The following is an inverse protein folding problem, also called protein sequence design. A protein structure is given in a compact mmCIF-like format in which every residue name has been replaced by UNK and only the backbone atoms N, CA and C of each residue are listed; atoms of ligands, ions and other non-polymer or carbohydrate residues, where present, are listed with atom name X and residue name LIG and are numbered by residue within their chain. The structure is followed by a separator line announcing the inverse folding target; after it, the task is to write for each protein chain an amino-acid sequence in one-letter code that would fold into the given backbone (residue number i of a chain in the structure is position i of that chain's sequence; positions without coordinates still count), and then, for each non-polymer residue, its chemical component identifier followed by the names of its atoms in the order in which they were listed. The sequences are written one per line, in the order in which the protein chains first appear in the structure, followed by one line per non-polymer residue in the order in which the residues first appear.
data_IF_919044451647
#
_entry.id   IF_919044451647
#
_cell.length_a   1.000
_cell.length_b   1.000
_cell.length_c   1.000
_cell.angle_alpha   90.00
_cell.angle_beta   90.00
_cell.angle_gamma   90.00
#
_symmetry.space_group_name_H-M   'P 1'
#
loop_
_entity.id
_entity.type
_entity.pdbx_description
1 polymer ?
#
# COMPACT_ATOMS: atom_id res chain seq x y z
N UNK A 1 -18.39 12.82 8.76
CA UNK A 1 -17.50 12.15 7.09
C UNK A 1 -16.96 13.39 7.01
N UNK A 2 -16.07 13.58 6.36
CA UNK A 2 -15.30 14.91 5.66
C UNK A 2 -16.02 14.98 4.21
N UNK A 3 -16.82 15.94 4.14
CA UNK A 3 -17.03 16.50 2.75
C UNK A 3 -16.43 16.42 1.59
N UNK A 4 -15.17 16.82 1.67
CA UNK A 4 -14.42 16.90 1.30
C UNK A 4 -13.75 15.51 -0.08
N UNK A 5 -13.86 14.39 0.73
CA UNK A 5 -13.77 13.09 0.18
C UNK A 5 -14.85 12.41 0.21
N UNK A 6 -16.01 12.53 0.58
CA UNK A 6 -16.90 11.74 0.32
C UNK A 6 -17.73 11.74 -0.88
N UNK A 7 -17.60 12.36 -2.10
CA UNK A 7 -17.89 12.05 -3.68
C UNK A 7 -16.64 11.42 -4.60
N UNK A 8 -15.66 10.82 -3.61
CA UNK A 8 -14.79 10.12 -4.39
C UNK A 8 -14.70 8.41 -4.40
N UNK A 9 -14.20 7.60 -5.10
CA UNK A 9 -14.34 6.38 -5.35
C UNK A 9 -13.60 5.50 -4.39
N UNK A 10 -14.89 5.04 -3.52
CA UNK A 10 -14.70 3.88 -2.72
C UNK A 10 -14.93 4.35 -1.36
N UNK A 11 -15.40 5.45 -1.35
CA UNK A 11 -14.96 6.55 0.12
C UNK A 11 -16.30 6.86 0.44
N UNK A 12 -17.84 6.91 -0.04
CA UNK A 12 -19.38 7.35 0.26
C UNK A 12 -19.80 6.08 1.08
N UNK A 13 -19.30 5.14 1.10
CA UNK A 13 -20.22 4.39 2.00
C UNK A 13 -18.75 2.83 2.35
N UNK A 14 -18.94 1.88 3.44
CA UNK A 14 -18.29 1.20 3.34
C UNK A 14 -17.93 -0.12 2.70
N UNK A 15 -19.50 -0.22 2.55
CA UNK A 15 -19.98 -1.57 1.54
C UNK A 15 -18.86 -1.75 0.41
N UNK A 16 -18.68 -0.96 -0.62
CA UNK A 16 -17.53 -1.38 -1.52
C UNK A 16 -16.52 -1.95 -1.19
N UNK A 17 -16.10 -1.43 0.10
CA UNK A 17 -14.29 -1.91 0.68
C UNK A 17 -14.76 -3.46 1.32
N UNK A 18 -15.94 -3.07 1.97
CA UNK A 18 -15.72 -4.65 2.46
C UNK A 18 -16.74 -5.29 2.03
N UNK A 19 -16.95 -5.48 0.62
CA UNK A 19 -17.26 -6.55 -0.36
C UNK A 19 -15.79 -6.79 -1.31
N UNK A 20 -15.42 -5.88 -1.64
CA UNK A 20 -13.79 -6.24 -2.46
C UNK A 20 -12.98 -6.96 -1.25
N UNK A 21 -13.29 -6.65 0.00
CA UNK A 21 -12.09 -7.09 1.27
C UNK A 21 -12.86 -8.66 1.23
N UNK A 22 -14.38 -9.15 1.17
CA UNK A 22 -14.45 -10.04 1.67
C UNK A 22 -14.95 -11.01 0.38
N UNK A 23 -14.46 -10.35 -1.29
CA UNK A 23 -13.94 -11.20 -2.29
C UNK A 23 -12.58 -11.84 -2.34
N UNK A 24 -11.86 -10.85 -1.95
CA UNK A 24 -10.13 -11.21 -1.28
C UNK A 24 -10.06 -12.31 -0.75
N UNK A 25 -10.83 -12.58 0.38
CA UNK A 25 -10.60 -13.14 1.26
C UNK A 25 -11.04 -14.58 0.93
N UNK A 26 -12.53 -14.94 -0.32
CA UNK A 26 -13.05 -15.69 -0.76
C UNK A 26 -11.91 -16.42 -1.80
N UNK A 27 -10.83 -15.42 -2.45
CA UNK A 27 -9.62 -16.15 -3.73
C UNK A 27 -8.76 -16.46 -2.63
N UNK A 28 -8.56 -16.14 -1.45
CA UNK A 28 -7.24 -16.59 -0.66
C UNK A 28 -7.67 -17.85 0.22
N UNK A 29 -8.84 -18.23 0.30
CA UNK A 29 -9.20 -19.62 0.72
C UNK A 29 -9.35 -20.34 -0.46
N UNK A 30 -10.20 -19.84 -1.44
CA UNK A 30 -10.84 -21.42 -2.74
C UNK A 30 -9.28 -20.94 -3.92
N UNK A 31 -8.61 -20.03 -3.91
CA UNK A 31 -7.48 -19.69 -4.76
C UNK A 31 -6.80 -21.11 -4.70
N UNK A 32 -6.06 -21.28 -3.37
CA UNK A 32 -5.31 -22.38 -3.27
C UNK A 32 -5.86 -24.07 -3.57
N UNK A 33 -7.09 -24.09 -3.40
CA UNK A 33 -7.72 -25.24 -3.28
C UNK A 33 -7.94 -25.57 -5.08
N UNK A 34 -8.76 -24.34 -5.86
CA UNK A 34 -8.98 -24.18 -7.65
C UNK A 34 -7.08 -24.54 -8.08
N UNK A 35 -6.52 -23.85 -7.72
CA UNK A 35 -4.55 -23.73 -8.07
C UNK A 35 -3.78 -25.69 -7.74
N UNK A 36 -4.52 -25.97 -7.00
CA UNK A 36 -3.74 -27.91 -6.38
C UNK A 36 -3.53 -28.44 -7.59
N UNK A 37 -4.78 -28.51 -8.76
CA UNK A 37 -4.88 -29.55 -10.10
C UNK A 37 -3.69 -28.61 -11.31
N UNK A 38 -4.07 -27.25 -11.21
CA UNK A 38 -3.41 -26.74 -11.94
C UNK A 38 -1.70 -26.11 -12.29
N UNK A 39 -1.13 -26.17 -12.90
CA UNK A 39 0.29 -25.61 -13.06
C UNK A 39 0.34 -24.33 -12.65
N UNK A 40 1.61 -24.05 -12.24
CA UNK A 40 2.08 -22.40 -11.67
C UNK A 40 1.80 -21.54 -13.06
N UNK A 41 1.20 -20.42 -13.48
CA UNK A 41 1.31 -19.61 -13.91
C UNK A 41 2.61 -18.77 -14.46
N UNK A 42 3.21 -18.89 -15.13
CA UNK A 42 4.68 -17.39 -15.58
C UNK A 42 3.64 -16.20 -15.98
N UNK A 43 3.27 -15.36 -15.14
CA UNK A 43 3.17 -14.25 -14.86
C UNK A 43 4.59 -13.04 -14.92
N UNK A 44 5.44 -13.63 -15.63
CA UNK A 44 6.29 -12.30 -15.90
C UNK A 44 6.42 -11.07 -16.09
N UNK A 45 5.94 -10.50 -17.57
CA UNK A 45 5.90 -9.79 -17.93
C UNK A 45 4.89 -8.55 -17.38
N UNK A 46 3.46 -9.43 -16.92
CA UNK A 46 2.32 -8.58 -15.98
C UNK A 46 3.19 -8.49 -14.77
N UNK A 47 3.46 -9.28 -14.20
CA UNK A 47 4.13 -9.01 -12.63
C UNK A 47 5.53 -7.99 -12.60
N UNK A 48 6.76 -8.07 -13.80
CA UNK A 48 7.34 -6.83 -14.12
C UNK A 48 6.15 -5.39 -14.00
N UNK A 49 5.59 -5.38 -14.94
CA UNK A 49 4.51 -3.92 -15.24
C UNK A 49 4.46 -3.54 -13.79
N UNK A 50 2.97 -4.68 -13.01
CA UNK A 50 2.65 -4.83 -12.05
C UNK A 50 3.39 -3.93 -11.12
N UNK A 51 4.56 -4.49 -10.64
CA UNK A 51 5.90 -3.67 -9.98
C UNK A 51 6.05 -2.05 -10.32
N UNK A 52 6.24 -2.10 -10.89
CA UNK A 52 6.88 -1.11 -11.68
C UNK A 52 5.50 -0.40 -11.53
N UNK A 53 4.53 -0.07 -11.66
CA UNK A 53 3.65 0.75 -11.73
C UNK A 53 3.46 0.72 -10.50
N UNK A 54 3.20 -0.21 -9.16
CA UNK A 54 3.10 -0.21 -8.35
C UNK A 54 4.34 1.13 -7.30
N UNK A 55 5.68 0.42 -7.78
CA UNK A 55 6.75 1.49 -7.66
C UNK A 55 6.60 3.16 -8.08
N UNK A 56 6.35 3.23 -9.41
CA UNK A 56 5.92 4.66 -9.50
C UNK A 56 4.84 5.22 -9.25
N UNK A 57 3.76 4.73 -8.10
CA UNK A 57 2.66 5.12 -7.77
C UNK A 57 3.38 5.42 -6.32
N UNK A 58 4.18 4.29 -5.94
CA UNK A 58 4.37 5.10 -4.54
C UNK A 58 5.63 5.85 -4.57
N UNK A 59 6.40 6.18 -5.84
CA UNK A 59 7.14 7.19 -6.33
C UNK A 59 6.16 8.83 -6.20
N UNK A 60 5.36 8.48 -6.86
CA UNK A 60 4.00 9.80 -6.53
C UNK A 60 3.67 10.45 -5.17
N UNK A 61 3.35 8.96 -4.50
CA UNK A 61 2.85 9.40 -3.69
C UNK A 61 3.62 10.21 -2.65
N UNK A 62 5.15 9.30 -2.21
CA UNK A 62 6.27 10.18 -1.59
C UNK A 62 6.28 11.45 -1.72
N UNK A 63 6.54 11.63 -3.33
CA UNK A 63 6.48 13.22 -3.49
C UNK A 63 5.36 14.10 -3.15
N UNK A 64 3.88 13.79 -3.44
CA UNK A 64 3.22 14.52 -3.01
C UNK A 64 3.34 14.61 -1.66
N UNK A 65 3.41 13.38 -0.75
CA UNK A 65 3.40 13.79 0.72
C UNK A 65 4.80 14.71 1.09
N UNK A 66 5.72 14.70 0.74
CA UNK A 66 6.83 15.49 1.03
C UNK A 66 6.43 16.82 0.54
N UNK A 67 6.03 17.15 -0.51
CA UNK A 67 6.20 18.63 -1.03
C UNK A 67 4.95 19.07 -0.57
N UNK A 68 3.88 18.62 -0.38
CA UNK A 68 2.52 19.08 0.27
C UNK A 68 3.09 19.36 1.66
N UNK A 69 4.26 18.69 2.39
CA UNK A 69 4.17 18.92 4.10
C UNK A 69 5.09 19.80 3.84
N UNK A 70 6.43 20.09 3.23
CA UNK A 70 6.92 21.20 3.14
C UNK A 70 6.60 21.98 2.49
N UNK A 71 5.45 22.77 1.36
CA UNK A 71 4.90 23.88 1.46
C UNK A 71 3.77 24.59 2.67
N UNK A 72 3.12 23.50 3.25
CA UNK A 72 2.17 24.03 4.37
C UNK A 72 2.91 23.59 5.86
N UNK A 73 4.16 23.78 5.80
CA UNK A 73 5.14 23.92 6.70
C UNK A 73 4.31 22.94 7.95
N UNK A 74 4.63 21.95 7.90
CA UNK A 74 3.85 20.64 8.73
C UNK A 74 5.04 20.58 9.98
N UNK A 75 4.37 20.18 10.70
CA UNK A 75 5.07 19.92 11.67
C UNK A 75 5.51 18.39 12.41
N UNK A 76 6.18 17.67 12.49
CA UNK A 76 6.88 16.06 12.15
C UNK A 76 6.42 15.50 13.86
N UNK A 77 5.89 16.85 14.57
CA UNK A 77 5.41 16.19 16.31
C UNK A 77 3.95 15.93 16.24
N UNK A 78 2.67 16.65 15.58
CA UNK A 78 1.94 17.14 16.08
C UNK A 78 0.91 18.17 15.16
N UNK A 79 0.72 17.34 13.82
CA UNK A 79 0.16 18.17 12.74
C UNK A 79 -1.67 17.85 12.88
N UNK A 80 -2.37 19.02 12.92
CA UNK A 80 -4.08 18.90 12.94
C UNK A 80 -4.31 18.56 11.48
N UNK A 81 -5.16 18.22 11.39
CA UNK A 81 -5.25 17.97 10.21
C UNK A 81 -6.45 19.53 9.77
N UNK A 82 -6.22 19.76 8.30
CA UNK A 82 -6.10 20.68 7.41
C UNK A 82 -7.54 20.28 7.02
N UNK A 83 -8.80 20.68 7.71
CA UNK A 83 -10.48 20.67 6.96
C UNK A 83 -10.96 21.46 6.36
N UNK A 84 -10.21 22.46 5.84
CA UNK A 84 -10.55 23.44 4.85
C UNK A 84 -10.41 22.81 3.25
N UNK A 85 -10.66 23.45 2.36
CA UNK A 85 -11.00 23.15 0.76
C UNK A 85 -9.95 24.32 0.00
N UNK A 86 -8.47 24.51 0.96
CA UNK A 86 -6.93 25.30 0.57
C UNK A 86 -7.26 24.15 -0.46
N UNK A 87 -6.08 24.81 -1.54
CA UNK A 87 -5.31 23.83 -2.05
C UNK A 87 -4.29 23.02 -1.87
N UNK A 88 -3.59 23.26 -0.67
CA UNK A 88 -2.91 22.35 -0.39
C UNK A 88 -3.48 21.18 0.85
N UNK A 89 -4.57 21.88 1.79
CA UNK A 89 -5.91 21.13 2.38
C UNK A 89 -6.44 19.46 1.26
N UNK A 90 -7.10 19.88 0.37
CA UNK A 90 -7.28 19.06 -0.70
C UNK A 90 -6.39 18.47 -1.37
N UNK A 91 -4.57 18.83 -2.01
CA UNK A 91 -3.84 17.93 -1.78
C UNK A 91 -3.38 17.22 -1.11
N UNK A 92 -3.24 17.26 0.42
CA UNK A 92 -2.95 16.23 1.45
C UNK A 92 -4.51 14.88 1.33
N UNK A 93 -5.42 15.63 1.55
CA UNK A 93 -6.51 14.75 1.29
C UNK A 93 -5.93 13.94 0.02
N UNK A 94 -5.94 14.37 -1.19
CA UNK A 94 -5.76 13.35 -2.29
C UNK A 94 -4.88 12.55 -2.34
N UNK A 95 -3.91 12.79 -1.89
CA UNK A 95 -2.45 11.87 -1.69
C UNK A 95 -3.12 10.79 -0.51
N UNK A 96 -3.18 11.37 0.43
CA UNK A 96 -4.25 10.47 1.35
C UNK A 96 -5.23 9.33 0.88
N UNK A 97 -5.96 9.52 -0.34
CA UNK A 97 -6.88 8.76 -1.21
C UNK A 97 -5.95 8.11 -1.88
N UNK A 98 -5.33 8.33 -2.64
CA UNK A 98 -4.00 7.42 -3.73
C UNK A 98 -3.88 6.83 -2.49
N UNK A 99 -2.98 6.92 -1.06
CA UNK A 99 -2.61 5.59 -0.32
C UNK A 99 -3.34 4.75 0.28
N UNK A 100 -4.80 5.33 -0.18
CA UNK A 100 -5.54 4.12 0.36
C UNK A 100 -5.80 3.42 -1.05
N UNK A 101 -6.18 3.57 -1.56
CA UNK A 101 -6.60 2.88 -3.06
C UNK A 101 -4.92 2.48 -3.39
N UNK A 102 -3.80 2.73 -3.13
CA UNK A 102 -2.89 2.11 -3.25
C UNK A 102 -3.04 0.34 -2.55
N UNK A 103 -3.41 0.33 -1.02
CA UNK A 103 -3.66 -0.64 -0.74
C UNK A 103 -4.56 -1.80 -0.80
N UNK A 104 -5.76 -1.40 -2.07
CA UNK A 104 -6.57 -1.86 -2.65
C UNK A 104 -5.98 -2.88 -3.35
N UNK A 105 -4.84 -2.00 -4.35
CA UNK A 105 -3.94 -2.45 -5.20
C UNK A 105 -3.38 -3.79 -5.01
N UNK A 106 -2.58 -3.15 -3.75
CA UNK A 106 -1.55 -3.94 -3.07
C UNK A 106 -2.15 -5.67 -2.73
N UNK A 107 -3.68 -5.92 -2.58
CA UNK A 107 -4.15 -7.34 -2.70
C UNK A 107 -4.46 -8.50 -4.17
N UNK A 108 -3.67 -7.40 -4.67
CA UNK A 108 -3.68 -8.65 -5.86
C UNK A 108 -2.16 -9.64 -5.75
N UNK A 109 -0.96 -8.38 -5.00
CA UNK A 109 0.02 -9.40 -4.57
C UNK A 109 -0.15 -10.65 -4.27
N UNK A 110 -1.25 -10.90 -3.07
CA UNK A 110 -1.68 -12.11 -3.06
C UNK A 110 -2.46 -13.20 -3.84
N UNK A 111 -2.83 -12.43 -4.75
CA UNK A 111 -3.48 -13.27 -6.02
C UNK A 111 -2.62 -13.67 -6.62
N UNK A 112 -1.31 -12.97 -7.20
CA UNK A 112 -0.17 -12.96 -7.88
C UNK A 112 0.40 -14.46 -7.23
N UNK A 113 0.72 -14.51 -5.84
CA UNK A 113 1.60 -15.29 -5.09
C UNK A 113 0.40 -16.41 -5.23
N UNK A 114 -0.84 -16.51 -5.23
CA UNK A 114 -1.90 -17.60 -5.23
C UNK A 114 -1.33 -18.57 -6.87
N UNK A 115 -1.35 -17.55 -7.77
CA UNK A 115 -1.14 -17.56 -8.96
C UNK A 115 -0.35 -18.21 -9.24
N UNK A 116 0.90 -18.03 -8.41
CA UNK A 116 2.08 -18.84 -8.74
C UNK A 116 2.70 -19.94 -7.98
N UNK A 117 1.26 -20.04 -7.18
CA UNK A 117 1.48 -21.67 -6.18
C UNK A 117 2.68 -21.12 -5.04
N UNK A 118 2.59 -20.19 -4.79
CA UNK A 118 4.07 -19.66 -3.52
C UNK A 118 2.96 -19.41 -2.46
N UNK A 119 2.16 -20.68 -1.89
CA UNK A 119 1.38 -20.02 -0.37
C UNK A 119 2.11 -20.14 0.62
N UNK A 120 3.35 -20.68 0.48
CA UNK A 120 3.93 -20.23 2.04
C UNK A 120 4.26 -18.89 2.14
N UNK A 121 3.90 -17.89 1.29
CA UNK A 121 4.02 -16.54 1.40
C UNK A 121 3.18 -16.19 1.31
N UNK A 122 1.65 -16.67 2.02
CA UNK A 122 0.00 -16.32 2.09
C UNK A 122 0.33 -16.46 3.47
N UNK A 123 1.12 -15.85 4.64
CA UNK A 123 0.92 -15.76 5.99
C UNK A 123 -0.49 -15.37 6.75
N UNK A 124 -0.42 -16.27 7.80
CA UNK A 124 -1.87 -15.33 8.19
C UNK A 124 -1.35 -13.94 8.63
N UNK A 125 -0.37 -13.47 8.83
CA UNK A 125 -0.05 -12.31 9.21
C UNK A 125 0.14 -11.09 8.19
N UNK A 126 0.59 -11.71 7.06
CA UNK A 126 0.30 -11.18 5.13
C UNK A 126 -1.17 -11.20 5.16
N UNK A 127 -1.72 -11.82 5.61
CA UNK A 127 -3.64 -11.46 5.64
C UNK A 127 -4.20 -10.36 6.23
N UNK A 128 -3.66 -10.19 7.75
CA UNK A 128 -4.27 -9.92 8.70
C UNK A 128 -3.42 -8.02 8.87
N UNK A 129 -2.33 -7.99 7.99
CA UNK A 129 -2.05 -6.78 7.73
C UNK A 129 -2.74 -5.97 6.43
N UNK A 130 -2.93 -6.81 5.34
CA UNK A 130 -3.20 -6.00 4.25
C UNK A 130 -5.03 -5.89 4.82
N UNK A 131 -5.28 -6.62 5.61
CA UNK A 131 -6.84 -6.22 5.74
C UNK A 131 -7.00 -4.93 6.73
N UNK A 132 -6.43 -5.05 7.87
CA UNK A 132 -6.27 -4.36 9.10
C UNK A 132 -5.49 -2.31 7.97
N UNK A 133 -4.76 -2.71 7.74
CA UNK A 133 -4.28 -1.46 6.21
C UNK A 133 -5.36 -0.88 5.49
N UNK A 134 -5.84 -1.48 4.74
CA UNK A 134 -7.27 -1.25 3.96
C UNK A 134 -7.94 -0.49 4.63
N UNK A 135 -8.70 -0.88 5.93
CA UNK A 135 -9.89 -0.24 7.14
C UNK A 135 -9.69 0.51 7.57
N UNK A 136 -8.41 0.69 7.93
CA UNK A 136 -7.53 1.81 9.01
C UNK A 136 -7.53 3.29 7.68
N UNK A 137 -6.92 2.82 6.92
CA UNK A 137 -6.62 3.82 5.66
C UNK A 137 -8.07 4.22 5.20
N UNK A 138 -8.89 3.38 4.67
CA UNK A 138 -10.11 3.82 4.15
C UNK A 138 -11.05 5.12 5.40
N UNK A 139 -10.74 4.30 6.88
CA UNK A 139 -11.74 5.17 7.86
C UNK A 139 -10.75 6.71 7.78
N UNK A 140 -9.12 6.60 7.49
CA UNK A 140 -8.65 7.77 7.92
C UNK A 140 -9.10 8.60 6.75
N UNK A 141 -8.74 8.30 5.15
CA UNK A 141 -9.72 9.08 4.46
C UNK A 141 -10.89 9.38 4.65
N UNK A 142 -11.75 8.35 5.27
CA UNK A 142 -13.62 9.34 5.28
C UNK A 142 -13.68 10.18 6.72
N UNK A 143 -12.75 10.08 7.49
CA UNK A 143 -12.70 11.06 8.99
C UNK A 143 -11.82 12.03 8.83
N UNK A 144 -10.39 11.73 8.54
CA UNK A 144 -9.25 12.61 9.05
C UNK A 144 -8.19 12.20 7.87
N UNK A 145 -8.78 12.59 6.89
CA UNK A 145 -7.82 12.66 5.31
C UNK A 145 -6.70 13.73 5.56
N UNK A 146 -5.65 13.74 6.51
CA UNK A 146 -4.54 14.34 6.57
C UNK A 146 -4.02 14.63 7.58
N UNK A 147 -2.97 15.64 8.15
CA UNK A 147 -2.12 15.56 9.81
C UNK A 147 -1.55 14.63 9.80
N UNK A 148 -1.43 14.17 10.98
CA UNK A 148 -0.35 13.28 12.02
C UNK A 148 -0.26 11.82 10.31
N UNK A 149 -1.15 11.44 9.87
CA UNK A 149 -0.88 10.43 9.32
C UNK A 149 -0.51 10.81 7.84
N UNK A 150 0.27 11.87 7.55
CA UNK A 150 0.66 12.20 6.47
C UNK A 150 2.02 11.85 6.64
N UNK A 151 3.16 11.54 7.85
CA UNK A 151 4.16 10.67 8.19
C UNK A 151 4.20 9.64 7.81
N UNK A 152 3.49 8.73 8.38
CA UNK A 152 2.97 7.34 8.02
C UNK A 152 3.05 6.92 7.03
N UNK A 153 2.37 7.94 5.78
CA UNK A 153 2.23 7.51 4.09
C UNK A 153 2.91 7.87 3.66
N UNK A 154 3.51 8.59 3.85
CA UNK A 154 5.14 9.38 3.40
C UNK A 154 6.28 8.16 3.58
N UNK A 155 6.88 7.80 4.81
CA UNK A 155 7.78 6.46 4.92
C UNK A 155 7.19 5.01 4.35
N UNK A 156 5.70 4.81 4.65
CA UNK A 156 5.44 3.69 3.82
C UNK A 156 5.61 3.56 2.18
N UNK A 157 5.27 4.96 1.64
CA UNK A 157 5.72 4.87 0.07
C UNK A 157 7.05 4.84 -0.44
N UNK A 158 7.70 5.72 0.44
CA UNK A 158 9.21 5.64 0.69
C UNK A 158 9.64 4.19 0.25
N UNK A 159 9.61 3.33 1.75
CA UNK A 159 9.82 2.18 1.53
C UNK A 159 9.36 1.18 0.13
N UNK A 160 8.04 1.34 0.01
CA UNK A 160 7.53 0.43 -1.08
C UNK A 160 8.10 0.90 -2.67
N UNK A 161 8.74 2.10 -2.55
CA UNK A 161 9.35 2.37 -4.02
C UNK A 161 10.71 1.32 -4.09
N UNK A 162 11.31 1.15 -2.83
CA UNK A 162 12.49 0.04 -2.83
C UNK A 162 11.73 -1.17 -2.87
N UNK A 163 10.80 -1.67 -2.26
CA UNK A 163 10.39 -3.35 -2.57
C UNK A 163 9.64 -3.30 -3.83
N UNK A 164 9.17 -2.43 -4.38
CA UNK A 164 8.38 -2.81 -5.79
C UNK A 164 9.83 -2.86 -6.22
N UNK A 165 10.64 -2.06 -6.33
CA UNK A 165 11.98 -2.44 -7.36
C UNK A 165 12.46 -3.03 -7.40
N UNK A 166 12.72 -3.95 -5.96
CA UNK A 166 13.28 -5.48 -5.52
C UNK A 166 12.19 -6.05 -6.47
N UNK A 167 10.76 -6.05 -6.18
CA UNK A 167 10.29 -6.96 -6.82
C UNK A 167 10.12 -6.99 -8.51
N UNK A 168 10.35 -5.89 -8.82
CA UNK A 168 10.35 -5.74 -10.48
C UNK A 168 11.62 -7.17 -10.97
N UNK A 169 12.61 -6.60 -10.11
CA UNK A 169 14.10 -7.04 -10.97
C UNK A 169 14.01 -8.12 -10.36
N UNK A 170 13.22 -8.75 -9.34
CA UNK A 170 13.81 -10.36 -8.95
C UNK A 170 12.27 -11.00 -10.24
N UNK A 171 11.63 -10.39 -10.49
CA UNK A 171 10.21 -10.92 -11.90
C UNK A 171 11.65 -10.88 -12.94
N UNK A 172 12.45 -10.16 -13.11
CA UNK A 172 13.42 -10.45 -14.20
C UNK A 172 13.92 -11.57 -13.73
N UNK A 173 13.75 -12.78 -13.17
CA UNK A 173 14.37 -14.39 -12.95
C UNK A 173 15.32 -14.36 -13.04
N UNK A 174 15.94 -16.03 -12.81
CA UNK A 174 17.06 -16.17 -11.74
C UNK A 174 17.87 -15.48 -12.15
N UNK A 175 18.88 -14.93 -13.14
CA UNK A 175 20.04 -14.49 -13.66
C UNK A 175 19.83 -12.85 -12.86
N UNK A 176 18.78 -12.60 -11.93
CA UNK A 176 18.73 -11.51 -11.68
C UNK A 176 19.06 -11.62 -9.65
N UNK A 177 18.47 -12.99 -9.37
CA UNK A 177 18.71 -13.22 -8.18
C UNK A 177 20.44 -12.92 -7.30
N UNK A 178 21.19 -13.21 -8.22
CA UNK A 178 22.59 -13.09 -7.92
C UNK A 178 22.69 -11.67 -7.51
N UNK A 179 22.22 -10.66 -8.31
CA UNK A 179 22.51 -9.03 -7.96
C UNK A 179 21.43 -8.73 -6.60
N UNK A 180 20.58 -9.45 -6.26
CA UNK A 180 19.52 -9.44 -4.85
C UNK A 180 20.29 -9.43 -4.00
N UNK A 181 21.44 -9.34 -3.45
CA UNK A 181 22.14 -9.94 -2.26
C UNK A 181 21.58 -8.49 -1.02
N UNK A 182 21.14 -7.60 -1.84
CA UNK A 182 20.53 -6.67 -0.80
C UNK A 182 19.07 -6.35 -0.22
N UNK A 183 18.75 -7.68 0.02
CA UNK A 183 17.36 -8.10 0.04
C UNK A 183 17.58 -7.65 2.01
N UNK A 184 17.91 -7.86 2.69
CA UNK A 184 18.36 -8.14 4.08
C UNK A 184 18.38 -6.45 4.36
N UNK A 185 18.66 -5.99 3.72
CA UNK A 185 18.37 -4.48 4.10
C UNK A 185 17.16 -3.75 3.79
N UNK A 186 16.67 -4.32 2.92
CA UNK A 186 14.93 -4.03 2.51
C UNK A 186 14.10 -4.54 3.82
N UNK A 187 14.36 -5.62 4.60
CA UNK A 187 13.50 -6.67 5.90
C UNK A 187 14.10 -5.09 6.92
N UNK A 188 14.72 -4.60 7.27
CA UNK A 188 15.69 -4.00 7.97
C UNK A 188 15.18 -2.73 7.47
N UNK A 189 15.03 -2.17 6.57
CA UNK A 189 14.58 -0.75 6.35
C UNK A 189 12.71 -0.91 7.02
N UNK A 190 12.22 -2.14 6.42
CA UNK A 190 10.62 -2.01 6.82
C UNK A 190 10.34 -2.34 8.04
N UNK A 191 11.30 -3.26 9.05
CA UNK A 191 11.52 -3.11 10.59
C UNK A 191 11.46 -1.76 11.46
N UNK A 192 12.79 -1.16 10.84
CA UNK A 192 13.19 0.45 11.03
C UNK A 192 11.45 1.24 10.97
N UNK A 193 11.25 1.50 9.62
CA UNK A 193 10.36 2.29 9.81
C UNK A 193 8.93 1.57 10.13
N UNK A 194 8.51 0.78 10.39
CA UNK A 194 7.46 0.50 11.30
C UNK A 194 7.50 0.56 12.48
N UNK A 195 8.99 0.57 13.50
CA UNK A 195 8.93 0.96 14.76
C UNK A 195 9.17 2.70 14.75
N UNK A 196 9.48 3.57 14.03
CA UNK A 196 9.22 5.04 14.03
C UNK A 196 7.98 5.40 13.69
N UNK A 197 7.03 4.58 13.02
CA UNK A 197 5.71 4.53 13.30
C UNK A 197 4.89 4.30 14.34
N UNK A 198 5.12 3.36 14.70
CA UNK A 198 5.17 2.80 16.27
C UNK A 198 5.41 4.01 17.45
N UNK A 199 6.58 4.70 17.60
CA UNK A 199 7.03 5.40 18.56
C UNK A 199 6.28 6.61 17.69
N UNK A 200 5.89 7.25 16.67
CA UNK A 200 5.37 8.71 16.51
C UNK A 200 3.48 8.03 16.91
N UNK A 201 2.98 7.46 17.04
CA UNK A 201 1.92 7.16 17.13
C UNK A 201 1.57 6.84 18.46
N UNK A 202 2.80 6.91 19.83
CA UNK A 202 2.44 6.66 21.33
C UNK A 202 3.09 7.61 21.61
#
# INVERSE_FOLDING_TARGET
SDPRTDPWPLVHSPLPVTLLFAFYLLVVALGPFYMRNQKPLKLRGLLVAYNLSMMMLSSYMFYEFLITSVLDDYSYLCQPVDYSQSELGMRMARVCWWFFFSKVIELLDTVFIILRKKQEQVTFLHVYHHGTMLFNWWSGVKYVPGGQAFFIGMLNSFVHIFMYGYYALASLGPQMHCYLWWKRYLTIMQLVINSCVYLYIS
#
